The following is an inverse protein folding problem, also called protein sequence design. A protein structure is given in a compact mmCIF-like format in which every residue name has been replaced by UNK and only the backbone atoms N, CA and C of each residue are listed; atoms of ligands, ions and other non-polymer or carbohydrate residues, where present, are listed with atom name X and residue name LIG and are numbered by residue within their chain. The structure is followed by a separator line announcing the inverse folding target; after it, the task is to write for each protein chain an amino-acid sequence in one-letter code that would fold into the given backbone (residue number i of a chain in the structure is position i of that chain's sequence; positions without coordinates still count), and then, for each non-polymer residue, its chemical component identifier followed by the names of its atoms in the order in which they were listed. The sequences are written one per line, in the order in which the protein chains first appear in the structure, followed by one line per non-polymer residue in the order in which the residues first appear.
data_IF_120620046798
#
_entry.id   IF_120620046798
#
_cell.length_a   1.000
_cell.length_b   1.000
_cell.length_c   1.000
_cell.angle_alpha   90.00
_cell.angle_beta   90.00
_cell.angle_gamma   90.00
#
_symmetry.space_group_name_H-M   'P 1'
#
loop_
_entity.id
_entity.type
_entity.pdbx_description
1 polymer ?
#
# COMPACT_ATOMS: atom_id res chain seq x y z
N UNK A 1 -17.00 14.24 -3.35
CA UNK A 1 -15.40 14.43 -3.57
C UNK A 1 -14.89 13.27 -4.18
N UNK A 2 -14.48 13.18 -5.42
CA UNK A 2 -13.69 11.86 -5.47
C UNK A 2 -12.11 11.65 -5.03
N UNK A 3 -12.49 10.78 -3.72
CA UNK A 3 -11.22 10.71 -3.18
C UNK A 3 -9.92 10.55 -4.07
N UNK A 4 -8.72 10.63 -3.42
CA UNK A 4 -7.17 10.24 -3.80
C UNK A 4 -6.97 8.31 -3.73
N UNK A 5 -6.66 7.70 -4.53
CA UNK A 5 -6.30 6.19 -4.67
C UNK A 5 -4.75 5.74 -4.76
N UNK A 6 -3.96 5.49 -3.99
CA UNK A 6 -2.45 5.22 -4.78
C UNK A 6 -2.96 3.82 -5.48
N UNK A 7 -2.79 3.70 -6.75
CA UNK A 7 -2.21 2.62 -7.26
C UNK A 7 -1.11 2.19 -7.59
N UNK A 8 0.41 2.60 -7.17
CA UNK A 8 1.56 1.94 -7.01
C UNK A 8 2.13 2.72 -5.43
N UNK A 9 1.88 1.11 -4.76
CA UNK A 9 2.50 0.93 -3.51
C UNK A 9 3.41 -0.02 -2.81
N UNK A 10 4.57 0.10 -2.52
CA UNK A 10 5.71 -0.83 -1.83
C UNK A 10 5.42 -1.28 -0.97
N UNK A 11 4.93 -2.63 -0.41
CA UNK A 11 4.86 -2.62 0.96
C UNK A 11 6.27 -3.20 1.50
N UNK A 12 6.87 -3.51 2.57
CA UNK A 12 7.93 -4.23 2.86
C UNK A 12 8.71 -5.88 2.63
N UNK A 13 7.48 -6.38 1.84
CA UNK A 13 7.51 -7.58 1.08
C UNK A 13 8.49 -6.82 -0.02
N UNK A 14 8.22 -5.66 -0.69
CA UNK A 14 9.66 -5.31 -1.32
C UNK A 14 10.59 -5.10 -0.88
N UNK A 15 11.48 -6.01 -0.95
CA UNK A 15 12.91 -6.27 -0.55
C UNK A 15 13.79 -5.29 -0.74
N UNK A 16 14.02 -4.15 0.19
CA UNK A 16 14.71 -3.22 -0.12
C UNK A 16 13.88 -1.64 -0.54
N UNK A 17 13.04 -1.98 -0.98
CA UNK A 17 12.09 -1.30 -1.73
C UNK A 17 10.95 -0.18 -1.22
N UNK A 18 10.11 -1.59 0.16
CA UNK A 18 9.05 -0.70 0.98
C UNK A 18 9.65 -0.91 2.47
N UNK A 19 8.78 -0.24 3.11
CA UNK A 19 9.25 0.09 4.61
C UNK A 19 8.32 0.14 5.53
N UNK A 20 7.09 -0.24 5.00
CA UNK A 20 5.76 -0.76 5.90
C UNK A 20 5.02 -1.71 5.41
N UNK A 21 4.94 -2.53 6.37
CA UNK A 21 3.47 -3.43 6.33
C UNK A 21 2.16 -3.22 5.75
N UNK A 22 1.67 -4.10 4.74
CA UNK A 22 0.08 -4.06 4.11
C UNK A 22 -0.55 -2.99 5.28
N UNK A 23 -0.89 -3.85 6.48
CA UNK A 23 -1.95 -3.32 7.31
C UNK A 23 -1.61 -1.58 8.12
N UNK A 24 -0.16 -1.54 8.15
CA UNK A 24 0.05 0.50 8.72
C UNK A 24 -0.10 1.28 7.04
N UNK A 25 0.01 0.63 6.08
CA UNK A 25 -0.47 1.48 4.57
C UNK A 25 -1.75 1.47 4.41
N UNK A 26 -2.99 0.29 5.02
CA UNK A 26 -4.31 0.41 5.13
C UNK A 26 -4.68 1.61 5.93
N UNK A 27 -4.22 1.04 7.08
CA UNK A 27 -4.39 2.31 8.40
C UNK A 27 -4.14 3.60 7.84
N UNK A 28 -2.68 3.62 7.30
CA UNK A 28 -2.76 5.35 6.70
C UNK A 28 -3.30 6.02 5.84
N UNK A 29 -3.74 4.69 4.77
CA UNK A 29 -5.18 5.45 3.55
C UNK A 29 -6.10 5.59 4.25
N UNK A 30 -6.96 4.37 4.78
CA UNK A 30 -7.90 5.09 5.89
C UNK A 30 -8.04 6.18 6.90
N UNK A 31 -6.71 6.85 7.93
CA UNK A 31 -7.12 7.88 8.25
C UNK A 31 -6.82 8.87 7.32
N UNK A 32 -6.30 8.62 5.84
CA UNK A 32 -6.69 10.18 5.43
C UNK A 32 -7.88 10.00 4.43
N UNK A 33 -9.05 9.46 5.25
CA UNK A 33 -9.89 9.10 3.93
C UNK A 33 -9.88 8.92 2.32
N UNK A 34 -8.99 7.70 2.10
CA UNK A 34 -9.31 7.08 1.15
C UNK A 34 -9.83 5.88 1.30
N UNK A 35 -10.95 5.45 0.69
CA UNK A 35 -10.80 3.63 0.39
C UNK A 35 -10.57 2.76 -0.14
N UNK A 36 -9.49 3.08 -0.67
CA UNK A 36 -8.56 2.04 -1.08
C UNK A 36 -6.83 2.46 -1.43
N UNK A 37 -6.33 1.37 -1.48
CA UNK A 37 -4.41 1.10 -2.22
C UNK A 37 -4.30 0.21 -2.42
N UNK A 38 -3.49 0.03 -3.43
CA UNK A 38 -3.29 -1.62 -4.36
C UNK A 38 -1.81 -1.63 -4.14
N UNK A 39 -1.37 -3.04 -3.62
CA UNK A 39 -0.27 -3.44 -3.41
C UNK A 39 0.38 -3.75 -4.51
N UNK A 40 1.76 -2.97 -4.65
CA UNK A 40 2.14 -3.59 -6.41
C UNK A 40 3.72 -3.76 -6.09
N UNK A 41 3.72 -5.14 -5.05
CA UNK A 41 5.08 -5.46 -4.28
C UNK A 41 6.81 -5.92 -5.75
N UNK A 42 7.14 -5.07 -5.45
CA UNK A 42 8.60 -5.47 -6.71
C UNK A 42 8.51 -7.24 -6.62
N UNK A 43 8.48 -8.01 -7.93
CA UNK A 43 8.66 -9.28 -8.17
C UNK A 43 7.52 -10.03 -7.50
N UNK A 44 6.97 -9.85 -6.55
CA UNK A 44 6.14 -10.49 -5.54
C UNK A 44 5.02 -10.54 -4.86
N UNK A 45 3.92 -11.49 -4.37
CA UNK A 45 2.62 -10.90 -4.21
C UNK A 45 2.57 -11.59 -2.64
N UNK A 46 3.91 -11.50 -1.76
CA UNK A 46 4.09 -11.95 -0.39
C UNK A 46 3.25 -11.11 0.40
N UNK A 47 2.53 -10.13 0.35
CA UNK A 47 1.96 -8.65 0.79
C UNK A 47 0.45 -8.49 0.41
N UNK A 48 0.11 -9.90 -0.34
CA UNK A 48 -1.49 -10.17 -0.92
C UNK A 48 -2.46 -10.63 0.57
#
# INVERSE_FOLDING_TARGET
MSGFTHLHTASGFSLRYGASHPERLAERAAGRGMDALALTDRDTLAGA
#
